data_IF_475007142559
#
_entry.id   IF_475007142559
#
_cell.length_a   1.000
_cell.length_b   1.000
_cell.length_c   1.000
_cell.angle_alpha   90.00
_cell.angle_beta   90.00
_cell.angle_gamma   90.00
#
_symmetry.space_group_name_H-M   'P 1'
#
loop_
_entity.id
_entity.type
_entity.pdbx_description
1 polymer ?
#
# COMPACT_ATOMS: atom_id res chain seq x y z
N UNK A 1 25.61 -56.63 -39.25
CA UNK A 1 25.25 -54.87 -38.74
C UNK A 1 23.86 -55.04 -38.60
N UNK A 2 24.05 -54.85 -36.91
CA UNK A 2 22.95 -54.62 -35.93
C UNK A 2 22.07 -53.73 -36.59
N UNK A 3 20.79 -53.84 -36.69
CA UNK A 3 20.15 -52.34 -37.03
C UNK A 3 19.59 -51.55 -35.66
N UNK A 4 20.03 -50.68 -35.27
CA UNK A 4 19.61 -49.88 -34.32
C UNK A 4 18.16 -49.18 -34.64
N UNK A 5 17.12 -50.02 -34.12
CA UNK A 5 16.03 -49.13 -34.12
C UNK A 5 15.57 -48.44 -33.03
N UNK A 6 15.74 -47.17 -33.42
CA UNK A 6 15.32 -45.96 -32.48
C UNK A 6 13.89 -46.71 -31.74
N UNK A 7 14.06 -46.55 -30.56
CA UNK A 7 12.38 -46.78 -29.75
C UNK A 7 11.13 -45.44 -30.20
N UNK A 8 10.14 -46.31 -30.99
CA UNK A 8 8.93 -45.75 -31.27
C UNK A 8 8.79 -44.01 -30.77
N UNK A 9 9.21 -44.36 -29.42
CA UNK A 9 8.78 -43.36 -28.13
C UNK A 9 9.75 -43.14 -27.36
N UNK A 10 10.41 -41.89 -26.97
CA UNK A 10 11.38 -41.46 -26.14
C UNK A 10 10.80 -41.36 -24.79
N UNK A 11 11.21 -41.77 -23.76
CA UNK A 11 11.24 -41.53 -22.46
C UNK A 11 10.27 -39.75 -22.26
N UNK A 12 11.32 -38.63 -22.56
CA UNK A 12 10.62 -37.59 -22.57
C UNK A 12 9.45 -37.37 -23.41
N UNK A 13 9.58 -37.92 -24.96
CA UNK A 13 8.04 -37.69 -25.52
C UNK A 13 6.54 -38.54 -24.63
N UNK A 14 6.88 -39.22 -24.31
CA UNK A 14 5.93 -40.15 -23.30
C UNK A 14 6.08 -39.25 -21.94
N UNK A 15 6.43 -38.53 -21.30
CA UNK A 15 5.91 -37.72 -20.10
C UNK A 15 5.38 -36.91 -20.72
N UNK A 16 5.55 -35.99 -21.75
CA UNK A 16 5.14 -34.54 -22.51
C UNK A 16 3.41 -35.13 -23.04
N UNK A 17 3.48 -36.71 -23.34
CA UNK A 17 2.17 -36.98 -23.56
C UNK A 17 0.86 -37.19 -22.43
N UNK A 18 1.63 -37.65 -21.32
CA UNK A 18 1.18 -38.22 -19.97
C UNK A 18 0.87 -36.77 -19.46
N UNK A 19 1.82 -35.73 -19.22
CA UNK A 19 1.32 -34.43 -18.85
C UNK A 19 0.04 -33.70 -19.66
N UNK A 20 0.68 -33.80 -21.35
CA UNK A 20 -0.82 -33.30 -21.92
C UNK A 20 -2.09 -34.33 -21.74
N UNK A 21 -2.18 -35.31 -21.54
CA UNK A 21 -3.41 -36.11 -21.19
C UNK A 21 -3.92 -35.60 -19.74
N UNK A 22 -3.01 -35.68 -18.81
CA UNK A 22 -3.62 -35.04 -17.45
C UNK A 22 -4.28 -33.55 -17.74
N UNK A 23 -3.29 -32.57 -18.31
CA UNK A 23 -4.10 -31.52 -18.21
C UNK A 23 -5.19 -31.67 -19.91
N UNK A 24 -5.69 -32.64 -20.42
CA UNK A 24 -6.89 -32.78 -21.42
C UNK A 24 -7.64 -33.17 -20.39
N UNK A 25 -7.55 -34.01 -19.63
CA UNK A 25 -8.12 -34.86 -18.25
C UNK A 25 -8.97 -33.55 -17.37
N UNK A 26 -8.12 -32.95 -16.89
CA UNK A 26 -8.29 -31.50 -15.81
C UNK A 26 -9.16 -30.62 -16.64
N UNK A 27 -8.91 -30.23 -17.95
CA UNK A 27 -10.10 -29.86 -18.83
C UNK A 27 -10.97 -30.21 -18.94
N UNK A 28 -11.07 -31.29 -19.16
CA UNK A 28 -12.18 -32.31 -19.46
C UNK A 28 -13.25 -32.64 -18.41
N UNK A 29 -12.74 -32.62 -17.02
CA UNK A 29 -13.35 -32.81 -15.86
C UNK A 29 -14.03 -31.38 -15.25
N UNK A 30 -13.12 -30.15 -15.61
CA UNK A 30 -13.74 -28.62 -15.82
C UNK A 30 -14.66 -28.65 -16.78
N UNK A 31 -14.79 -29.12 -17.80
CA UNK A 31 -16.07 -28.82 -18.76
C UNK A 31 -17.05 -29.51 -18.46
N UNK A 32 -16.38 -31.17 -18.18
CA UNK A 32 -17.40 -31.73 -17.57
C UNK A 32 -18.60 -31.53 -16.54
N UNK A 33 -17.84 -30.57 -15.40
CA UNK A 33 -18.11 -29.77 -14.10
C UNK A 33 -18.80 -28.59 -14.73
N UNK A 34 -18.49 -28.11 -15.78
CA UNK A 34 -19.81 -26.73 -15.98
C UNK A 34 -20.49 -26.96 -16.55
N UNK A 35 -21.06 -28.54 -17.31
CA UNK A 35 -22.24 -28.98 -17.89
C UNK A 35 -23.05 -29.20 -16.18
N UNK A 36 -22.26 -28.59 -15.09
CA UNK A 36 -23.49 -28.56 -14.50
C UNK A 36 -23.16 -26.75 -13.40
N UNK A 37 -23.95 -26.27 -13.78
CA UNK A 37 -23.94 -25.03 -12.78
C UNK A 37 -23.28 -24.93 -11.65
N UNK A 38 -22.52 -25.02 -11.08
CA UNK A 38 -22.00 -24.79 -9.75
C UNK A 38 -20.33 -24.98 -9.44
N UNK A 39 -19.26 -24.01 -9.13
CA UNK A 39 -18.70 -23.63 -8.14
C UNK A 39 -17.03 -24.85 -8.67
N UNK A 40 -16.24 -24.09 -9.24
CA UNK A 40 -14.83 -23.86 -9.01
C UNK A 40 -14.21 -23.80 -7.54
N UNK A 41 -13.43 -24.94 -6.87
CA UNK A 41 -13.29 -24.86 -5.22
C UNK A 41 -12.12 -23.55 -5.53
N UNK A 42 -11.65 -23.11 -4.62
CA UNK A 42 -10.72 -21.95 -4.64
C UNK A 42 -9.39 -23.17 -4.61
N UNK A 43 -9.32 -24.31 -4.21
CA UNK A 43 -8.42 -25.29 -4.13
C UNK A 43 -8.24 -26.19 -5.82
N UNK A 44 -9.46 -25.95 -6.61
CA UNK A 44 -9.22 -26.56 -7.45
C UNK A 44 -8.41 -25.51 -8.21
N UNK A 45 -8.61 -23.83 -8.22
CA UNK A 45 -8.35 -22.90 -9.08
C UNK A 45 -6.54 -23.01 -8.45
N UNK A 46 -6.27 -22.72 -7.71
CA UNK A 46 -4.39 -22.84 -7.02
C UNK A 46 -4.05 -24.16 -7.56
N UNK A 47 -4.72 -25.39 -7.50
CA UNK A 47 -4.07 -26.48 -8.33
C UNK A 47 -3.82 -26.42 -9.95
N UNK A 48 -4.59 -25.68 -10.46
CA UNK A 48 -4.55 -25.10 -12.11
C UNK A 48 -3.56 -24.16 -12.23
N UNK A 49 -3.16 -23.11 -11.12
CA UNK A 49 -2.03 -22.39 -11.08
C UNK A 49 -0.74 -22.93 -11.16
N UNK A 50 -0.91 -23.47 -9.62
CA UNK A 50 0.44 -24.53 -9.14
C UNK A 50 0.78 -25.30 -10.27
N UNK A 51 -0.11 -25.87 -11.10
CA UNK A 51 0.28 -26.62 -12.66
C UNK A 51 0.94 -25.78 -13.57
N UNK A 52 1.01 -24.42 -13.71
CA UNK A 52 1.52 -23.31 -14.86
C UNK A 52 0.19 -22.97 -15.79
N UNK A 53 -1.29 -23.66 -15.34
CA UNK A 53 -1.87 -23.62 -16.22
C UNK A 53 -3.23 -22.57 -16.37
N UNK A 54 -3.18 -22.03 -15.44
CA UNK A 54 -4.14 -20.21 -15.27
C UNK A 54 -4.43 -20.00 -16.48
N UNK A 55 -3.54 -19.51 -17.36
CA UNK A 55 -3.58 -19.02 -18.81
C UNK A 55 -3.86 -20.05 -19.74
N UNK A 56 -4.10 -21.17 -19.81
CA UNK A 56 -4.96 -21.74 -20.24
C UNK A 56 -6.64 -22.25 -20.51
N UNK A 57 -6.71 -21.72 -18.85
CA UNK A 57 -8.08 -21.76 -18.53
C UNK A 57 -8.82 -20.67 -18.23
N UNK A 58 -8.40 -19.20 -17.53
CA UNK A 58 -8.85 -18.37 -17.72
C UNK A 58 -8.50 -17.47 -18.33
N UNK A 59 -9.03 -16.30 -18.75
CA UNK A 59 -8.60 -14.80 -19.37
C UNK A 59 -8.43 -14.26 -18.72
N UNK A 60 -7.67 -12.96 -18.49
CA UNK A 60 -7.60 -12.08 -17.93
C UNK A 60 -8.99 -11.11 -18.14
N UNK A 61 -9.72 -10.81 -17.20
CA UNK A 61 -10.58 -10.07 -16.73
C UNK A 61 -11.78 -11.17 -16.20
N UNK A 62 -11.63 -12.10 -16.18
CA UNK A 62 -12.19 -13.18 -15.74
C UNK A 62 -12.13 -13.12 -14.57
N UNK A 63 -13.63 -13.27 -13.86
CA UNK A 63 -13.45 -12.60 -12.51
C UNK A 63 -14.29 -13.93 -11.42
N UNK A 64 -13.30 -13.71 -10.13
CA UNK A 64 -13.59 -15.01 -9.34
C UNK A 64 -14.08 -13.83 -7.68
N UNK A 65 -15.37 -14.25 -7.46
CA UNK A 65 -16.12 -13.56 -6.51
C UNK A 65 -15.53 -14.24 -4.82
N UNK A 66 -14.73 -13.62 -4.42
CA UNK A 66 -14.04 -14.00 -2.98
C UNK A 66 -14.78 -13.29 -1.59
N UNK A 67 -15.79 -13.93 -1.09
CA UNK A 67 -17.05 -12.91 0.18
C UNK A 67 -15.54 -11.99 1.24
N UNK A 68 -16.29 -11.23 1.29
CA UNK A 68 -15.07 -10.12 2.73
C UNK A 68 -16.03 -10.39 3.84
N UNK A 69 -15.77 -10.26 4.58
CA UNK A 69 -16.72 -9.60 6.03
C UNK A 69 -15.72 -8.31 6.64
N UNK A 70 -16.23 -7.26 6.88
CA UNK A 70 -16.10 -6.38 7.63
C UNK A 70 -16.03 -6.76 9.08
N UNK A 71 -15.53 -7.38 9.75
CA UNK A 71 -15.52 -7.89 10.97
C UNK A 71 -15.86 -6.90 12.27
N UNK A 72 -15.58 -5.57 12.06
CA UNK A 72 -16.22 -4.66 12.89
C UNK A 72 -17.42 -4.13 12.63
N UNK A 73 -18.06 -4.57 11.71
CA UNK A 73 -19.32 -4.11 11.41
C UNK A 73 -20.47 -5.07 11.16
N UNK A 74 -19.92 -6.22 10.63
CA UNK A 74 -20.96 -8.00 10.23
C UNK A 74 -21.04 -7.43 8.79
N UNK A 75 -20.48 -6.45 8.54
CA UNK A 75 -21.26 -6.12 7.08
C UNK A 75 -20.65 -7.34 6.11
N UNK A 76 -21.18 -8.25 5.24
CA UNK A 76 -20.80 -9.01 4.54
C UNK A 76 -20.75 -8.41 2.97
N UNK A 77 -19.91 -8.66 1.99
CA UNK A 77 -19.76 -7.95 0.46
C UNK A 77 -19.05 -9.04 -0.25
N UNK A 78 -20.04 -9.35 -1.47
CA UNK A 78 -19.06 -10.51 -2.42
C UNK A 78 -18.38 -9.34 -3.03
N UNK A 79 -16.52 -9.59 -2.98
CA UNK A 79 -15.33 -9.04 -3.45
C UNK A 79 -15.74 -9.82 -4.43
N UNK A 80 -15.87 -8.87 -5.49
CA UNK A 80 -15.36 -9.55 -7.04
C UNK A 80 -13.66 -8.85 -7.26
N UNK A 81 -13.19 -10.43 -7.58
CA UNK A 81 -12.17 -10.07 -7.95
C UNK A 81 -11.48 -10.27 -9.53
N UNK A 82 -10.92 -9.51 -10.10
CA UNK A 82 -10.83 -9.48 -11.35
C UNK A 82 -9.55 -9.92 -11.73
N UNK A 83 -8.79 -11.27 -12.77
CA UNK A 83 -7.82 -11.84 -13.42
C UNK A 83 -7.23 -10.49 -13.81
N UNK A 84 -5.82 -10.05 -13.54
CA UNK A 84 -5.12 -8.71 -13.91
C UNK A 84 -4.39 -9.02 -14.77
N UNK A 85 -3.24 -10.59 -14.23
CA UNK A 85 -2.13 -10.52 -14.70
C UNK A 85 -2.24 -12.15 -14.47
N UNK A 86 -0.59 -12.94 -15.41
CA UNK A 86 -0.30 -14.52 -15.12
C UNK A 86 1.59 -14.24 -15.41
N UNK A 87 1.85 -14.76 -14.01
CA UNK A 87 3.45 -14.41 -14.15
C UNK A 87 4.05 -15.50 -12.82
N UNK A 88 5.09 -15.63 -13.24
CA UNK A 88 5.79 -16.24 -11.73
C UNK A 88 6.51 -15.24 -10.79
N UNK A 89 6.19 -15.44 -9.49
CA UNK A 89 6.21 -14.66 -8.51
C UNK A 89 7.70 -15.12 -7.53
N UNK A 90 8.34 -13.94 -7.47
CA UNK A 90 9.14 -14.71 -6.14
C UNK A 90 8.42 -14.93 -4.60
N UNK A 91 8.88 -16.04 -4.17
CA UNK A 91 8.66 -16.05 -2.73
C UNK A 91 10.01 -15.49 -2.01
N UNK A 92 9.47 -15.64 -0.47
CA UNK A 92 10.37 -14.95 0.49
C UNK A 92 11.73 -15.61 0.69
N UNK A 93 11.82 -17.20 -0.08
CA UNK A 93 12.63 -18.17 0.54
C UNK A 93 13.59 -18.08 -1.25
N UNK A 94 13.04 -17.14 -1.85
CA UNK A 94 13.60 -16.50 -3.87
C UNK A 94 13.01 -17.80 -4.43
N UNK A 95 11.83 -18.75 -4.13
CA UNK A 95 11.37 -19.82 -5.12
C UNK A 95 10.53 -19.14 -5.94
N UNK A 96 10.60 -19.44 -7.39
CA UNK A 96 9.48 -18.73 -8.12
C UNK A 96 9.01 -19.77 -8.59
N UNK A 97 7.27 -19.49 -8.42
CA UNK A 97 6.28 -20.32 -8.58
C UNK A 97 5.30 -19.29 -9.21
N UNK A 98 4.95 -20.51 -10.47
CA UNK A 98 3.53 -19.67 -11.25
C UNK A 98 2.37 -19.03 -10.40
N UNK A 99 2.09 -18.03 -10.76
CA UNK A 99 1.34 -16.80 -10.23
C UNK A 99 -0.31 -16.25 -10.68
N UNK A 100 -1.02 -16.22 -10.27
CA UNK A 100 -2.57 -15.26 -11.00
C UNK A 100 -2.56 -14.50 -9.98
N UNK A 101 -2.99 -13.43 -10.78
CA UNK A 101 -3.24 -12.17 -9.88
C UNK A 101 -4.56 -11.56 -9.83
N UNK A 102 -4.98 -11.40 -8.49
CA UNK A 102 -6.70 -10.72 -8.59
C UNK A 102 -6.54 -9.98 -7.81
N UNK A 103 -7.42 -8.88 -8.22
CA UNK A 103 -7.19 -7.39 -7.81
C UNK A 103 -8.85 -6.96 -8.06
N UNK A 104 -9.43 -6.73 -6.58
CA UNK A 104 -10.60 -6.17 -6.73
C UNK A 104 -11.13 -5.40 -7.62
N UNK A 105 -11.95 -5.32 -8.24
CA UNK A 105 -12.93 -4.92 -8.65
C UNK A 105 -13.83 -3.55 -8.43
N UNK A 106 -13.84 -3.71 -7.19
CA UNK A 106 -14.48 -2.46 -6.43
C UNK A 106 -13.62 -2.15 -5.39
N UNK A 107 -13.71 -0.60 -4.99
CA UNK A 107 -12.67 -0.33 -3.85
C UNK A 107 -13.49 -1.09 -2.89
N UNK A 108 -12.47 -0.82 -1.66
CA UNK A 108 -12.69 -0.96 -0.38
C UNK A 108 -14.03 -0.28 0.44
N UNK A 109 -14.79 -0.88 1.29
CA UNK A 109 -15.77 0.11 1.63
C UNK A 109 -15.64 1.29 2.51
N UNK A 110 -14.13 0.97 3.16
CA UNK A 110 -13.78 2.32 3.86
C UNK A 110 -12.20 2.95 3.70
N UNK A 111 -11.72 3.96 3.25
CA UNK A 111 -10.48 4.33 3.61
C UNK A 111 -9.54 4.14 5.32
N UNK A 112 -8.63 3.62 4.93
CA UNK A 112 -7.48 3.88 5.82
C UNK A 112 -6.13 4.59 5.33
N UNK A 113 -5.71 5.22 6.35
CA UNK A 113 -4.41 6.07 6.30
C UNK A 113 -3.46 5.65 5.47
N UNK A 114 -2.69 5.85 4.79
CA UNK A 114 -1.26 5.30 4.06
C UNK A 114 -0.41 5.26 5.43
N UNK A 115 -0.36 6.66 5.85
CA UNK A 115 0.25 6.65 7.07
C UNK A 115 -0.22 8.11 8.09
N UNK A 116 0.45 8.24 9.33
CA UNK A 116 -0.44 9.61 9.71
C UNK A 116 0.91 10.80 9.80
N UNK A 117 0.45 11.72 10.56
CA UNK A 117 1.30 12.76 10.64
C UNK A 117 2.17 12.11 11.69
N UNK A 118 3.81 11.98 11.10
CA UNK A 118 4.58 11.80 11.74
C UNK A 118 5.07 12.64 13.09
N UNK A 119 5.44 12.24 14.32
CA UNK A 119 6.14 13.26 15.32
C UNK A 119 7.17 14.11 14.41
N UNK A 120 7.68 15.07 14.87
CA UNK A 120 8.84 16.04 14.55
C UNK A 120 9.94 16.14 15.19
N UNK A 121 9.60 15.29 16.20
CA UNK A 121 10.65 15.26 17.50
C UNK A 121 10.49 13.98 18.42
N UNK A 122 11.27 13.41 18.89
CA UNK A 122 11.36 12.20 19.95
C UNK A 122 12.14 12.28 21.47
N UNK A 123 11.58 11.96 22.70
CA UNK A 123 12.17 12.52 23.57
C UNK A 123 13.05 11.28 24.13
N UNK A 124 13.84 10.13 23.23
CA UNK A 124 14.68 8.89 22.93
C UNK A 124 15.16 8.78 24.01
N UNK A 125 16.11 9.55 24.48
CA UNK A 125 17.29 9.50 25.34
C UNK A 125 16.74 10.09 26.91
N UNK A 126 15.56 11.11 27.28
CA UNK A 126 15.88 11.43 28.13
C UNK A 126 14.20 12.21 28.18
N UNK A 127 13.36 12.55 29.34
CA UNK A 127 12.46 13.41 29.28
C UNK A 127 13.13 14.59 28.74
N UNK A 128 11.88 15.31 27.80
CA UNK A 128 11.98 16.53 27.71
C UNK A 128 11.06 17.62 28.84
N UNK A 129 11.66 18.39 29.47
CA UNK A 129 11.20 19.38 30.37
C UNK A 129 10.19 20.33 30.26
N UNK A 130 9.09 20.38 31.36
CA UNK A 130 8.11 21.85 30.66
C UNK A 130 9.66 22.88 30.05
N UNK A 131 8.85 23.81 29.25
CA UNK A 131 9.60 25.18 28.73
C UNK A 131 9.28 25.73 27.68
N UNK A 132 10.10 26.58 27.09
CA UNK A 132 10.04 27.10 25.70
C UNK A 132 10.67 26.89 24.56
N UNK A 133 10.64 26.05 23.60
CA UNK A 133 11.12 25.57 22.34
C UNK A 133 10.81 26.46 21.18
N UNK A 134 11.87 26.10 20.60
CA UNK A 134 11.19 27.00 19.01
C UNK A 134 12.12 25.73 18.06
N UNK A 135 11.47 26.42 16.90
CA UNK A 135 12.22 25.39 15.07
C UNK A 135 12.67 26.29 13.92
N UNK A 136 13.89 26.71 13.31
CA UNK A 136 13.83 26.98 12.25
C UNK A 136 13.20 26.55 11.00
N UNK A 137 12.51 26.72 10.21
CA UNK A 137 12.22 26.60 9.12
C UNK A 137 13.60 26.87 7.70
N UNK A 138 13.63 25.47 7.35
CA UNK A 138 14.94 25.02 6.77
C UNK A 138 15.09 25.32 5.26
N UNK A 139 12.97 25.46 4.73
CA UNK A 139 12.93 25.12 3.19
C UNK A 139 11.84 25.75 3.09
N UNK A 140 11.74 26.54 2.05
CA UNK A 140 10.55 26.81 1.48
C UNK A 140 9.63 26.00 0.54
N UNK A 141 8.37 26.08 1.37
CA UNK A 141 7.54 25.27 0.83
C UNK A 141 5.93 25.59 0.83
N UNK A 142 5.22 25.44 -0.15
CA UNK A 142 3.77 25.66 0.01
C UNK A 142 3.53 27.31 -0.22
N UNK A 143 2.76 27.83 0.97
CA UNK A 143 2.48 29.08 0.97
C UNK A 143 2.99 30.00 2.53
N UNK A 144 3.33 29.05 3.24
CA UNK A 144 3.36 29.76 4.86
C UNK A 144 4.51 29.01 4.95
N UNK A 145 5.61 27.95 4.46
CA UNK A 145 6.92 27.61 5.16
C UNK A 145 7.84 28.49 4.45
N UNK A 146 8.51 29.16 5.31
CA UNK A 146 9.88 30.61 4.17
C UNK A 146 10.78 29.92 5.12
N UNK A 147 12.14 30.05 4.39
CA UNK A 147 13.04 29.85 4.99
C UNK A 147 13.64 30.54 5.98
N UNK A 148 14.43 30.30 7.05
CA UNK A 148 14.65 31.32 7.77
C UNK A 148 13.69 31.61 8.71
N UNK A 149 12.34 31.32 9.01
CA UNK A 149 11.45 31.99 9.99
C UNK A 149 11.53 30.83 11.09
N UNK A 150 11.25 31.50 12.30
CA UNK A 150 11.50 30.78 13.54
C UNK A 150 9.97 30.37 14.03
N UNK A 151 9.45 29.47 14.73
CA UNK A 151 8.60 29.37 15.18
C UNK A 151 8.72 28.76 16.68
N UNK A 152 7.65 29.17 18.26
CA UNK A 152 8.37 28.83 19.07
C UNK A 152 6.84 28.78 19.76
N UNK A 153 6.91 27.89 21.14
CA UNK A 153 6.00 27.20 22.21
C UNK A 153 6.13 26.99 22.97
N UNK A 154 5.07 26.98 23.92
CA UNK A 154 5.41 26.42 25.50
C UNK A 154 4.94 25.16 25.88
N UNK A 155 5.19 23.82 26.28
CA UNK A 155 5.28 23.12 27.16
C UNK A 155 4.74 23.59 28.99
N UNK A 156 3.82 22.77 29.05
CA UNK A 156 3.85 23.17 30.63
C UNK A 156 3.50 21.44 31.23
N UNK A 157 3.68 20.86 30.14
CA UNK A 157 3.91 19.74 31.09
C UNK A 157 5.58 19.52 30.23
N UNK A 158 6.59 18.17 31.28
CA UNK A 158 7.36 17.41 30.55
C UNK A 158 6.92 16.36 29.85
N UNK A 159 7.77 16.05 28.57
CA UNK A 159 7.26 14.89 27.08
C UNK A 159 8.40 13.91 28.14
N UNK A 160 7.82 12.68 28.87
CA UNK A 160 8.63 11.58 29.16
C UNK A 160 9.39 11.14 28.48
N UNK A 161 10.30 10.61 28.46
CA UNK A 161 11.40 9.64 27.75
C UNK A 161 10.85 8.77 27.51
N UNK A 162 11.13 8.58 26.18
CA UNK A 162 10.38 7.39 24.64
C UNK A 162 8.97 8.81 24.05
N UNK A 163 8.75 9.55 25.29
CA UNK A 163 7.50 10.45 24.38
C UNK A 163 7.55 11.56 22.93
N UNK A 164 6.98 11.94 22.45
CA UNK A 164 6.96 12.64 20.93
C UNK A 164 6.54 13.95 20.68
N UNK A 165 6.85 14.83 20.23
CA UNK A 165 6.24 16.29 20.16
C UNK A 165 5.80 15.96 18.39
N UNK A 166 4.33 15.65 17.96
CA UNK A 166 3.64 16.09 16.94
C UNK A 166 2.99 17.24 16.67
N UNK A 167 3.16 17.85 15.82
CA UNK A 167 2.10 19.29 15.34
C UNK A 167 2.66 19.55 13.59
N UNK A 168 2.26 21.16 13.80
CA UNK A 168 2.32 21.36 12.25
C UNK A 168 2.33 21.25 11.09
N UNK A 169 0.94 20.26 11.24
CA UNK A 169 0.11 19.96 10.31
C UNK A 169 -0.42 20.70 9.62
N UNK A 170 -0.23 20.53 8.11
CA UNK A 170 -0.38 20.98 6.70
C UNK A 170 0.35 22.51 6.87
N UNK A 171 1.76 22.09 7.48
CA UNK A 171 2.85 23.64 7.44
C UNK A 171 2.94 24.46 5.98
N UNK A 172 2.90 23.99 4.96
CA UNK A 172 2.85 24.39 3.78
C UNK A 172 1.71 25.20 3.40
N UNK A 173 0.23 25.16 3.70
CA UNK A 173 -1.10 25.20 3.61
C UNK A 173 -1.89 26.36 4.68
N UNK A 174 -1.34 25.52 5.82
CA UNK A 174 -2.03 26.50 6.91
C UNK A 174 -1.50 27.99 7.44
N UNK A 175 -2.18 28.72 7.98
CA UNK A 175 -1.53 29.69 8.13
C UNK A 175 -0.96 29.64 9.38
N UNK A 176 0.47 30.36 10.20
CA UNK A 176 0.90 29.71 11.47
C UNK A 176 0.70 29.73 12.46
N UNK A 177 -0.61 30.64 12.96
CA UNK A 177 -2.38 30.91 13.56
C UNK A 177 -2.85 29.64 13.80
N UNK A 178 -2.82 28.71 12.93
CA UNK A 178 -3.64 27.47 13.24
C UNK A 178 -2.26 25.96 13.37
N UNK A 179 -1.46 26.16 13.20
CA UNK A 179 -0.47 25.69 14.00
C UNK A 179 -0.32 25.38 15.05
N UNK A 180 -0.39 24.01 15.75
CA UNK A 180 -0.39 23.00 17.01
C UNK A 180 0.82 22.53 17.16
N UNK A 181 1.18 22.14 18.04
CA UNK A 181 2.01 21.25 19.03
C UNK A 181 1.36 20.40 20.10
N UNK A 182 1.47 19.03 19.72
CA UNK A 182 0.82 18.28 21.16
C UNK A 182 2.02 17.24 21.27
N UNK A 183 1.92 16.65 22.88
CA UNK A 183 2.99 16.50 23.45
C UNK A 183 2.18 14.40 23.42
N UNK A 184 2.82 13.34 23.48
CA UNK A 184 2.45 11.91 23.35
C UNK A 184 3.12 11.29 24.23
N UNK A 185 2.72 10.48 24.51
CA UNK A 185 3.47 9.17 25.45
C UNK A 185 4.86 8.30 24.72
N UNK A 186 4.13 8.24 23.32
CA UNK A 186 4.84 7.33 22.88
C UNK A 186 3.68 7.56 21.22
N UNK A 187 4.09 6.66 19.97
CA UNK A 187 3.85 6.31 19.23
C UNK A 187 2.11 6.14 19.00
N UNK A 188 1.81 4.80 19.85
CA UNK A 188 0.69 4.06 20.23
C UNK A 188 -0.80 5.30 21.20
N UNK A 189 -0.15 6.35 21.44
CA UNK A 189 -0.40 6.88 22.27
C UNK A 189 -1.62 7.60 21.42
N UNK A 190 -3.06 7.29 21.81
CA UNK A 190 -4.33 8.81 20.65
C UNK A 190 -4.25 9.99 21.68
N UNK A 191 -4.53 10.16 23.10
CA UNK A 191 -4.54 10.69 23.81
C UNK A 191 -3.24 11.74 24.36
N UNK A 192 -3.35 13.12 23.77
CA UNK A 192 -1.80 14.14 24.20
C UNK A 192 -2.14 14.43 25.68
N UNK A 193 -0.49 14.43 25.66
CA UNK A 193 -0.81 15.20 27.66
C UNK A 193 -1.25 16.50 27.30
N UNK A 194 -0.53 17.08 26.99
CA UNK A 194 -1.18 18.48 26.37
C UNK A 194 -0.98 18.91 24.78
N UNK A 195 -1.82 20.24 24.59
CA UNK A 195 -1.84 20.76 22.82
C UNK A 195 -1.50 22.19 22.84
N UNK A 196 -0.57 22.71 22.40
CA UNK A 196 -0.04 24.38 22.69
C UNK A 196 0.06 24.97 21.66
N UNK A 197 -0.21 26.27 21.52
CA UNK A 197 0.21 26.75 20.62
C UNK A 197 0.87 27.65 20.26
N UNK A 198 1.54 27.97 18.65
CA UNK A 198 2.97 27.81 18.15
C UNK A 198 2.48 29.69 17.32
N UNK A 199 4.12 29.88 18.05
CA UNK A 199 3.56 31.51 17.62
C UNK A 199 4.92 31.86 16.91
N UNK A 200 5.67 32.69 16.48
CA UNK A 200 6.12 33.55 15.47
C UNK A 200 7.28 33.81 16.54
N UNK A 201 8.40 33.47 16.36
CA UNK A 201 9.62 33.48 17.60
C UNK A 201 10.44 32.62 17.96
N UNK A 202 11.85 32.87 18.59
CA UNK A 202 12.75 32.27 18.95
C UNK A 202 13.35 32.23 20.09
N UNK A 203 12.42 32.17 20.82
CA UNK A 203 12.80 32.04 22.15
C UNK A 203 13.02 30.68 23.20
N UNK A 204 13.57 30.32 24.08
CA UNK A 204 14.04 29.27 24.68
C UNK A 204 14.92 28.31 23.88
N UNK A 205 14.85 26.84 24.30
CA UNK A 205 15.67 26.27 23.55
C UNK A 205 15.19 25.70 22.28
N UNK A 206 16.19 25.84 21.03
CA UNK A 206 16.27 25.25 19.91
C UNK A 206 15.99 24.07 19.61
N UNK A 207 15.26 23.22 18.96
CA UNK A 207 14.78 21.63 18.56
C UNK A 207 15.56 21.43 17.09
N UNK A 208 16.18 22.38 16.52
CA UNK A 208 17.04 22.36 14.90
C UNK A 208 16.04 23.17 14.39
N UNK A 209 16.32 22.86 13.16
CA UNK A 209 15.40 22.95 11.70
C UNK A 209 15.13 22.02 10.97
N UNK A 210 13.74 22.08 10.64
CA UNK A 210 13.11 21.60 9.58
C UNK A 210 12.93 21.49 8.38
N UNK A 211 14.47 20.93 7.83
CA UNK A 211 14.52 19.99 6.46
C UNK A 211 13.13 19.66 5.29
N UNK A 212 13.36 19.08 4.39
CA UNK A 212 12.94 18.24 3.86
C UNK A 212 12.52 16.72 3.95
N UNK A 213 14.06 16.27 3.96
CA UNK A 213 14.51 14.96 4.74
C UNK A 213 14.28 14.64 5.99
N UNK A 214 14.27 16.05 6.58
CA UNK A 214 15.00 15.55 8.34
C UNK A 214 16.36 15.89 8.46
N UNK A 215 16.64 15.57 9.48
CA UNK A 215 18.23 15.51 10.00
C UNK A 215 18.40 14.05 11.08
N UNK A 216 17.48 13.74 11.00
CA UNK A 216 17.46 12.11 12.25
C UNK A 216 16.79 12.71 13.77
N UNK A 217 17.41 14.01 14.05
CA UNK A 217 17.21 14.24 15.30
C UNK A 217 15.58 14.81 15.51
N UNK A 218 15.40 15.46 14.46
CA UNK A 218 14.12 16.42 14.01
C UNK A 218 13.55 15.28 12.49
N UNK A 219 12.76 15.54 12.52
CA UNK A 219 11.69 14.32 11.36
C UNK A 219 11.83 15.31 10.03
N UNK A 220 11.55 14.12 9.28
CA UNK A 220 11.31 15.61 7.45
C UNK A 220 10.02 16.46 8.10
N UNK A 221 9.95 17.49 7.10
CA UNK A 221 9.07 18.64 7.57
C UNK A 221 7.84 18.37 6.19
N UNK A 222 7.83 16.59 5.46
CA UNK A 222 6.98 16.72 4.68
C UNK A 222 6.01 15.76 5.74
N UNK A 223 7.28 14.41 6.20
CA UNK A 223 6.40 13.28 7.42
C UNK A 223 5.49 14.27 8.46
N UNK A 224 6.10 15.25 8.70
CA UNK A 224 5.68 15.66 9.88
C UNK A 224 4.09 16.46 9.98
N UNK A 225 3.92 17.14 8.05
CA UNK A 225 3.22 17.86 7.77
C UNK A 225 1.85 16.89 7.25
N UNK A 226 2.01 16.06 6.37
CA UNK A 226 1.37 15.09 6.07
C UNK A 226 1.26 13.30 5.74
N UNK A 227 2.45 12.78 6.37
CA UNK A 227 2.67 11.56 6.72
C UNK A 227 3.90 11.31 5.57
N UNK A 228 4.10 10.12 5.55
CA UNK A 228 5.40 9.03 5.07
C UNK A 228 4.78 8.79 3.79
N UNK A 229 5.51 8.34 2.86
CA UNK A 229 5.10 7.67 1.73
C UNK A 229 5.93 6.41 1.03
N UNK A 230 6.11 5.96 2.32
CA UNK A 230 7.30 4.76 2.20
C UNK A 230 5.95 3.40 2.51
N UNK A 231 5.71 2.43 0.85
CA UNK A 231 5.56 1.41 1.26
C UNK A 231 5.79 0.42 2.45
N UNK A 232 6.84 0.25 2.86
CA UNK A 232 7.18 -1.00 4.07
C UNK A 232 6.71 -0.22 5.00
N UNK A 233 6.39 0.59 5.02
CA UNK A 233 6.70 1.92 6.98
C UNK A 233 5.33 1.87 6.65
N UNK A 234 3.91 1.68 6.02
CA UNK A 234 2.38 2.08 5.89
C UNK A 234 1.81 1.46 7.05
N UNK A 235 0.82 1.95 7.62
CA UNK A 235 -0.36 1.97 8.41
C UNK A 235 -1.38 0.80 7.30
N UNK A 236 -1.31 1.16 5.83
CA UNK A 236 -1.60 0.61 4.95
C UNK A 236 -1.73 -0.92 4.58
N UNK A 237 0.11 -1.28 4.63
CA UNK A 237 0.62 -2.32 4.37
C UNK A 237 0.35 -3.21 5.50
N UNK A 238 0.63 -2.84 6.83
CA UNK A 238 0.37 -3.10 8.12
C UNK A 238 -1.52 -3.76 8.15
N UNK A 239 -2.21 -2.64 7.58
CA UNK A 239 -3.72 -3.48 7.75
C UNK A 239 -4.21 -4.77 6.44
N UNK A 240 -3.70 -4.42 5.26
CA UNK A 240 -3.58 -4.78 4.35
C UNK A 240 -3.33 -6.64 5.10
N UNK A 241 -2.36 -6.60 5.59
CA UNK A 241 -1.46 -8.22 5.59
C UNK A 241 -1.85 -8.29 7.25
N UNK A 242 -2.97 -8.19 7.63
CA UNK A 242 -3.36 -8.70 9.37
C UNK A 242 -4.78 -9.40 9.24
N UNK A 243 -4.63 -10.14 10.04
CA UNK A 243 -5.71 -10.95 10.69
C UNK A 243 -6.15 -10.51 11.82
N UNK A 244 -5.61 -9.71 12.56
CA UNK A 244 -6.00 -9.14 14.34
C UNK A 244 -7.11 -8.58 14.26
N UNK A 245 -7.97 -7.81 15.79
CA UNK A 245 -8.70 -7.55 15.70
C UNK A 245 -8.69 -6.04 15.41
N UNK A 246 -9.36 -4.85 15.90
CA UNK A 246 -9.12 -3.74 16.00
C UNK A 246 -8.34 -3.48 17.05
N UNK A 247 -7.49 -2.32 16.90
CA UNK A 247 -6.59 -2.11 17.96
C UNK A 247 -5.00 -2.71 18.03
N UNK A 248 -5.14 -3.63 16.82
CA UNK A 248 -4.19 -4.71 16.99
C UNK A 248 -2.97 -5.15 15.84
N UNK A 249 -3.74 -4.56 14.89
CA UNK A 249 -2.85 -4.56 13.84
C UNK A 249 -1.68 -3.73 13.12
N UNK A 250 -2.05 -2.64 13.95
CA UNK A 250 -0.73 -2.17 13.89
C UNK A 250 0.55 -1.79 14.83
N UNK A 251 2.01 -1.78 14.58
CA UNK A 251 2.82 -1.36 15.39
C UNK A 251 3.44 -0.48 14.94
N UNK A 252 4.26 0.74 15.34
CA UNK A 252 5.44 1.54 14.93
C UNK A 252 6.49 1.20 13.64
N UNK A 253 6.92 1.53 12.82
CA UNK A 253 7.40 1.15 12.18
C UNK A 253 9.39 2.08 12.17
N UNK A 254 8.91 3.27 12.59
CA UNK A 254 10.04 4.37 12.73
C UNK A 254 9.97 4.72 13.95
N UNK A 255 11.01 5.49 14.69
CA UNK A 255 11.02 6.17 15.65
C UNK A 255 9.89 7.53 15.97
N UNK A 256 9.35 8.20 14.63
CA UNK A 256 8.40 8.80 14.37
C UNK A 256 7.15 8.88 14.45
N UNK A 257 6.94 7.31 13.82
CA UNK A 257 5.49 6.71 13.24
C UNK A 257 4.41 7.03 14.53
N UNK A 258 3.27 7.46 14.00
CA UNK A 258 2.00 7.59 14.69
C UNK A 258 1.08 6.46 14.60
N UNK A 259 -0.17 6.17 15.25
CA UNK A 259 -0.77 5.51 15.15
C UNK A 259 -1.88 5.65 14.21
N UNK A 260 -2.46 5.25 13.31
CA UNK A 260 -3.50 5.61 12.09
C UNK A 260 -4.71 5.43 12.92
N UNK A 261 -5.75 6.36 12.48
CA UNK A 261 -6.52 6.79 13.12
C UNK A 261 -7.61 5.76 12.74
N UNK A 262 -7.64 4.89 11.73
CA UNK A 262 -8.56 3.46 11.96
C UNK A 262 -8.15 2.09 12.57
N UNK A 263 -6.90 2.68 13.46
CA UNK A 263 -6.64 1.42 13.95
C UNK A 263 -7.40 1.19 15.45
N UNK A 264 -8.04 1.93 15.68
CA UNK A 264 -8.90 1.30 17.15
C UNK A 264 -10.31 0.86 16.49
N UNK A 265 -10.63 1.23 15.19
CA UNK A 265 -12.52 0.71 14.91
C UNK A 265 -12.32 -0.10 13.97
N UNK A 266 -11.04 -0.19 12.64
CA UNK A 266 -11.27 -1.32 11.71
C UNK A 266 -10.33 -2.38 12.36
N UNK A 267 -10.47 -3.90 11.74
CA UNK A 267 -9.43 -5.04 12.03
C UNK A 267 -8.88 -4.88 10.96
N UNK A 268 -7.88 -5.81 11.37
CA UNK A 268 -7.11 -6.48 9.94
C UNK A 268 -7.80 -6.85 8.62
N UNK A 269 -7.33 -6.39 7.47
CA UNK A 269 -8.26 -6.74 6.28
C UNK A 269 -8.49 -8.41 5.88
N UNK A 270 -6.85 -9.03 6.12
CA UNK A 270 -7.23 -10.30 5.91
C UNK A 270 -8.54 -10.77 7.03
N UNK A 271 -8.67 -10.74 8.30
CA UNK A 271 -9.42 -10.89 9.08
C UNK A 271 -11.20 -11.29 8.64
N UNK A 272 -11.25 -10.28 7.31
CA UNK A 272 -12.90 -10.57 6.68
C UNK A 272 -12.66 -11.48 5.79
N UNK A 273 -11.72 -12.29 5.37
CA UNK A 273 -11.51 -13.85 4.50
C UNK A 273 -11.56 -15.13 5.08
N UNK A 274 -12.36 -16.02 4.50
CA UNK A 274 -12.24 -17.59 4.96
C UNK A 274 -11.23 -18.15 4.66
N UNK A 275 -10.52 -19.13 5.75
CA UNK A 275 -9.00 -19.51 5.46
C UNK A 275 -9.09 -20.18 4.34
N UNK A 276 -10.12 -21.14 3.59
CA UNK A 276 -9.90 -21.46 2.50
C UNK A 276 -9.14 -20.61 1.50
N UNK A 277 -9.88 -19.68 1.01
CA UNK A 277 -8.95 -18.86 0.44
C UNK A 277 -7.72 -17.92 0.93
N UNK A 278 -7.76 -17.60 1.98
CA UNK A 278 -6.50 -17.40 2.47
C UNK A 278 -4.92 -18.53 1.97
N UNK A 279 -5.40 -19.55 2.28
CA UNK A 279 -4.40 -21.00 2.44
C UNK A 279 -4.24 -20.82 0.96
N UNK A 280 -4.98 -20.64 -0.39
CA UNK A 280 -4.48 -20.13 -1.34
C UNK A 280 -3.74 -19.16 -1.93
N UNK A 281 -3.34 -17.88 -1.25
CA UNK A 281 -2.69 -17.09 -1.74
C UNK A 281 -1.28 -17.38 -0.44
N UNK A 282 -0.29 -16.30 -1.19
CA UNK A 282 0.78 -16.56 -0.25
C UNK A 282 1.88 -14.71 -0.07
N UNK A 283 2.61 -14.78 0.56
CA UNK A 283 3.79 -13.23 0.41
C UNK A 283 4.82 -13.50 -1.00
N UNK A 284 3.99 -12.61 -1.76
CA UNK A 284 4.69 -12.71 -2.40
C UNK A 284 5.85 -11.17 -2.66
N UNK A 285 7.25 -11.00 -3.25
CA UNK A 285 7.86 -10.02 -3.91
C UNK A 285 7.44 -8.89 -4.16
N UNK A 286 7.43 -7.92 -3.18
CA UNK A 286 6.87 -6.56 -4.05
C UNK A 286 7.66 -5.25 -3.87
N UNK A 287 8.04 -5.07 -5.26
CA UNK A 287 9.13 -3.93 -5.41
C UNK A 287 8.90 -2.38 -5.45
N UNK A 288 8.72 -2.04 -4.57
CA UNK A 288 8.60 -0.26 -4.71
C UNK A 288 9.26 0.70 -4.39
N UNK A 289 9.11 1.93 -5.47
CA UNK A 289 10.31 3.06 -5.35
C UNK A 289 10.31 4.10 -4.49
N UNK A 290 11.27 4.35 -3.92
CA UNK A 290 11.38 5.25 -2.89
C UNK A 290 11.51 6.34 -3.36
N UNK A 291 11.05 7.80 -2.13
CA UNK A 291 10.74 8.94 -2.83
C UNK A 291 12.87 9.58 -2.34
N UNK A 292 13.05 10.26 -3.25
CA UNK A 292 14.08 11.03 -3.57
C UNK A 292 14.69 12.31 -2.00
N UNK A 293 13.86 12.47 -1.60
CA UNK A 293 13.63 13.70 -0.80
C UNK A 293 14.59 12.99 0.61
N UNK A 294 13.75 12.28 1.29
CA UNK A 294 13.95 11.78 2.73
C UNK A 294 14.93 10.11 2.80
N UNK A 295 14.57 9.66 1.64
CA UNK A 295 14.57 7.73 1.50
C UNK A 295 15.95 8.30 0.31
N UNK A 296 16.59 9.08 -0.36
CA UNK A 296 17.65 8.47 -0.94
C UNK A 296 18.52 8.26 -0.54
N UNK A 297 19.08 8.23 0.83
CA UNK A 297 20.09 7.02 1.36
C UNK A 297 19.78 5.54 1.59
N UNK A 298 18.68 5.29 1.27
CA UNK A 298 18.22 4.01 1.42
C UNK A 298 17.99 3.06 0.08
N UNK A 299 18.23 3.96 -1.06
CA UNK A 299 18.45 3.76 -2.30
C UNK A 299 16.93 4.20 -3.18
N UNK A 300 17.49 3.35 -4.33
CA UNK A 300 15.89 3.69 -5.57
C UNK A 300 14.51 3.02 -5.34
N UNK A 301 14.91 1.55 -4.63
CA UNK A 301 13.91 0.88 -4.56
C UNK A 301 13.67 -0.30 -3.70
N UNK A 302 12.54 -0.37 -2.65
CA UNK A 302 12.51 -1.62 -1.86
C UNK A 302 11.72 -3.07 -2.09
N UNK A 303 12.16 -3.63 -1.10
CA UNK A 303 11.64 -4.82 -1.53
C UNK A 303 10.57 -5.39 -0.11
N UNK A 304 9.24 -6.23 -0.20
CA UNK A 304 8.55 -6.37 0.65
C UNK A 304 8.00 -7.87 0.43
N UNK A 305 7.67 -8.47 0.87
CA UNK A 305 6.83 -9.88 0.75
C UNK A 305 5.48 -9.69 2.12
N UNK A 306 4.62 -9.67 0.47
CA UNK A 306 2.89 -9.11 0.85
C UNK A 306 1.97 -10.04 0.35
N UNK A 307 1.36 -10.53 1.46
CA UNK A 307 -0.33 -11.56 0.84
C UNK A 307 -1.18 -10.90 -0.05
N UNK A 308 -1.28 -9.56 0.43
CA UNK A 308 -2.01 -8.63 -0.05
C UNK A 308 -1.28 -6.91 -0.51
N UNK A 309 -1.61 -6.44 -1.29
CA UNK A 309 -0.68 -5.26 -1.84
C UNK A 309 -1.40 -4.34 -2.76
N UNK A 310 -1.23 -3.17 -3.41
CA UNK A 310 -1.63 -2.39 -4.10
C UNK A 310 -0.72 -2.38 -5.37
N UNK A 311 -1.48 -2.10 -6.60
CA UNK A 311 -1.12 -2.31 -7.47
C UNK A 311 -0.31 -0.75 -7.55
N UNK A 312 1.21 -0.52 -8.68
CA UNK A 312 2.36 0.27 -8.89
C UNK A 312 1.37 1.18 -10.14
N UNK A 313 1.75 2.55 -10.87
CA UNK A 313 1.35 2.54 -11.49
C UNK A 313 2.30 2.10 -12.39
N UNK A 314 3.06 1.39 -12.37
CA UNK A 314 3.80 0.45 -13.68
C UNK A 314 2.94 -0.60 -14.00
N UNK A 315 2.39 -1.26 -13.09
CA UNK A 315 1.35 -2.27 -13.09
C UNK A 315 0.69 -1.70 -13.63
N UNK A 316 -0.46 -1.05 -13.16
CA UNK A 316 -1.27 -0.17 -14.33
C UNK A 316 -1.61 0.20 -15.50
N UNK A 317 0.09 -0.19 -16.29
CA UNK A 317 0.51 0.57 -17.43
C UNK A 317 -0.02 2.51 -17.56
N UNK A 318 0.25 2.95 -16.21
CA UNK A 318 0.61 4.20 -16.15
C UNK A 318 2.55 4.28 -16.08
N UNK A 319 2.59 5.31 -17.26
CA UNK A 319 4.14 5.91 -16.90
C UNK A 319 4.55 5.97 -15.30
N UNK A 320 5.93 5.48 -14.91
CA UNK A 320 5.89 5.87 -13.36
C UNK A 320 7.14 7.01 -13.94
N UNK A 321 7.58 7.44 -12.35
CA UNK A 321 8.69 8.36 -12.17
C UNK A 321 9.85 7.03 -11.99
N UNK A 322 10.14 5.97 -11.58
CA UNK A 322 11.13 4.86 -11.69
C UNK A 322 10.22 3.87 -12.44
N UNK A 323 11.01 3.16 -13.28
CA UNK A 323 10.63 1.80 -13.93
C UNK A 323 11.29 0.88 -12.62
N UNK A 324 11.07 -0.31 -12.77
CA UNK A 324 10.87 -1.49 -12.53
C UNK A 324 9.83 -1.76 -10.94
N UNK A 325 9.25 -1.33 -10.77
CA UNK A 325 8.29 -1.59 -9.57
C UNK A 325 7.18 -2.82 -9.87
N UNK A 326 7.83 -3.48 -11.20
CA UNK A 326 7.04 -4.95 -11.52
C UNK A 326 6.58 -4.64 -12.86
N UNK A 327 5.71 -5.39 -13.26
CA UNK A 327 5.46 -5.62 -15.04
C UNK A 327 4.18 -5.40 -15.23
N UNK A 328 3.54 -4.72 -16.65
CA UNK A 328 2.42 -4.08 -16.96
C UNK A 328 1.82 -5.52 -16.57
N UNK A 329 0.53 -5.21 -16.28
CA UNK A 329 -0.61 -6.21 -16.26
C UNK A 329 -1.68 -5.78 -17.61
N UNK A 330 -1.74 -7.13 -18.11
CA UNK A 330 -2.40 -6.89 -19.79
C UNK A 330 -3.88 -6.40 -19.41
N UNK A 331 -4.52 -6.47 -17.94
CA UNK A 331 -5.90 -5.60 -17.87
C UNK A 331 -5.87 -4.17 -18.23
N UNK A 332 -4.94 -3.85 -17.21
CA UNK A 332 -4.59 -2.20 -16.97
C UNK A 332 -4.50 -1.59 -18.80
N UNK A 333 -3.48 -2.88 -19.25
CA UNK A 333 -3.25 -2.32 -20.45
C UNK A 333 -4.47 -2.37 -21.57
N UNK A 334 -5.26 -3.22 -21.58
CA UNK A 334 -6.56 -3.52 -22.44
C UNK A 334 -7.65 -2.48 -21.79
N UNK A 335 -7.99 -2.05 -20.67
CA UNK A 335 -8.73 -1.27 -20.41
C UNK A 335 -8.55 0.00 -20.63
N UNK A 336 -7.62 0.27 -20.61
CA UNK A 336 -6.81 1.93 -20.70
C UNK A 336 -7.20 2.31 -22.51
N UNK A 337 -7.15 1.14 -23.54
CA UNK A 337 -7.25 1.05 -25.01
C UNK A 337 -6.39 2.00 -25.53
N UNK A 338 -5.17 2.16 -25.01
CA UNK A 338 -4.09 2.67 -25.21
C UNK A 338 -2.81 2.02 -25.82
N UNK A 339 -2.28 2.50 -26.73
CA UNK A 339 -1.32 1.63 -27.65
C UNK A 339 0.03 2.24 -26.79
N UNK A 340 0.19 3.37 -26.03
CA UNK A 340 1.25 3.01 -25.20
C UNK A 340 0.95 3.39 -23.48
N UNK A 341 2.00 3.54 -22.39
CA UNK A 341 1.42 4.01 -21.24
C UNK A 341 0.67 5.23 -21.15
N UNK A 342 0.00 5.21 -20.16
CA UNK A 342 -0.82 5.89 -19.57
C UNK A 342 -0.11 7.24 -19.05
N UNK A 343 -0.32 8.53 -18.52
CA UNK A 343 0.51 9.52 -18.15
C UNK A 343 -0.11 9.82 -17.32
N UNK A 344 0.68 10.26 -16.27
CA UNK A 344 0.49 11.19 -14.49
C UNK A 344 -0.15 12.45 -15.05
N UNK A 345 -0.91 12.62 -14.23
CA UNK A 345 -1.70 14.05 -14.08
C UNK A 345 -2.61 14.30 -15.55
N UNK A 346 -3.28 13.08 -15.61
CA UNK A 346 -4.04 13.19 -16.63
C UNK A 346 -5.36 12.21 -16.46
N UNK A 347 -6.68 12.39 -16.91
CA UNK A 347 -7.76 11.52 -16.30
C UNK A 347 -8.04 11.15 -17.41
N UNK A 348 -8.05 9.57 -17.10
CA UNK A 348 -8.59 8.51 -17.57
C UNK A 348 -9.76 7.77 -17.09
N UNK A 349 -11.23 8.10 -17.59
CA UNK A 349 -12.14 7.76 -17.03
C UNK A 349 -12.93 6.39 -17.04
N UNK A 350 -12.24 5.09 -17.99
CA UNK A 350 -11.60 3.87 -17.75
C UNK A 350 -11.38 3.29 -16.63
N UNK A 351 -10.40 4.45 -15.97
CA UNK A 351 -9.71 3.15 -14.87
C UNK A 351 -9.95 3.52 -13.29
N UNK A 352 -11.91 4.40 -13.72
CA UNK A 352 -12.24 4.66 -12.11
C UNK A 352 -12.74 3.28 -11.61
N UNK A 353 -12.49 3.17 -10.11
CA UNK A 353 -12.71 2.19 -9.32
C UNK A 353 -14.17 2.74 -8.74
N UNK A 354 -14.71 2.16 -8.35
CA UNK A 354 -16.59 2.36 -7.79
C UNK A 354 -16.50 1.40 -6.24
N UNK A 355 -16.96 2.36 -5.21
CA UNK A 355 -16.91 1.54 -4.21
C UNK A 355 -17.54 -0.13 -3.99
N UNK A 356 -17.51 -0.60 -2.99
CA UNK A 356 -18.21 -2.24 -3.01
C UNK A 356 -19.16 -2.11 -2.69
N UNK A 357 -19.73 -1.35 -1.82
CA UNK A 357 -21.10 -0.55 -1.40
C UNK A 357 -21.98 -0.48 -1.86
N UNK A 358 -22.00 0.25 -3.11
CA UNK A 358 -22.90 1.03 -3.94
C UNK A 358 -22.55 0.45 -5.30
N UNK A 359 -21.42 0.33 -6.17
CA UNK A 359 -20.94 -0.11 -7.32
C UNK A 359 -21.12 1.03 -8.22
N UNK A 360 -21.96 2.24 -7.67
CA UNK A 360 -21.74 3.52 -8.57
C UNK A 360 -21.29 4.31 -8.05
N UNK A 361 -20.75 4.70 -6.90
CA UNK A 361 -20.34 5.82 -6.58
C UNK A 361 -18.08 5.66 -6.75
N UNK A 362 -18.12 6.62 -7.80
CA UNK A 362 -16.65 6.22 -7.96
C UNK A 362 -15.62 6.71 -6.98
N UNK A 363 -14.38 6.55 -6.21
CA UNK A 363 -13.71 6.50 -5.34
C UNK A 363 -12.07 7.32 -5.71
N UNK A 364 -11.79 7.73 -4.52
CA UNK A 364 -10.46 7.73 -4.64
C UNK A 364 -9.65 6.67 -3.97
N UNK A 365 -8.72 5.74 -4.82
CA UNK A 365 -8.12 4.60 -4.78
C UNK A 365 -6.58 4.60 -4.74
N UNK A 366 -6.38 4.60 -4.06
CA UNK A 366 -4.69 4.40 -3.65
C UNK A 366 -3.71 3.67 -4.54
N UNK A 367 -2.62 3.83 -4.54
CA UNK A 367 -1.61 3.40 -5.46
C UNK A 367 -0.32 2.94 -4.05
N UNK A 368 0.54 1.87 -4.42
CA UNK A 368 2.16 1.78 -3.48
C UNK A 368 2.68 2.17 -4.02
N UNK A 369 3.01 2.61 -5.71
CA UNK A 369 4.06 4.12 -5.68
C UNK A 369 3.91 4.99 -5.14
N UNK A 370 5.54 5.48 -4.68
CA UNK A 370 5.77 6.72 -4.22
C UNK A 370 5.30 7.68 -4.93
N UNK A 371 5.52 9.04 -4.82
CA UNK A 371 5.57 10.28 -5.00
C UNK A 371 7.59 10.45 -4.74
N UNK A 372 8.71 10.52 -6.16
CA UNK A 372 9.53 10.82 -5.65
C UNK A 372 10.34 11.69 -5.23
N UNK A 373 9.05 13.02 -5.48
CA UNK A 373 9.85 14.67 -5.49
C UNK A 373 9.29 15.24 -4.00
N UNK A 374 8.71 14.19 -3.17
CA UNK A 374 8.05 14.57 -2.17
C UNK A 374 7.83 13.44 -1.34
N UNK A 375 8.12 13.55 0.04
CA UNK A 375 8.32 12.20 1.19
C UNK A 375 6.81 11.94 1.39
N UNK A 376 5.54 12.75 1.62
CA UNK A 376 4.69 12.39 2.10
C UNK A 376 3.46 12.14 1.19
N UNK A 377 3.86 11.81 -0.29
CA UNK A 377 2.71 12.15 -1.11
C UNK A 377 2.39 11.03 -2.05
N UNK A 378 1.74 10.01 -2.36
CA UNK A 378 1.76 8.65 -3.11
C UNK A 378 0.79 8.53 -4.22
N UNK A 379 0.58 8.05 -4.91
CA UNK A 379 0.09 7.57 -6.26
C UNK A 379 -1.29 7.57 -6.14
N UNK A 380 -2.13 7.76 -6.97
CA UNK A 380 -3.81 7.60 -6.58
C UNK A 380 -4.24 7.62 -7.72
N UNK A 381 -5.87 7.21 -7.97
CA UNK A 381 -6.37 7.21 -8.91
C UNK A 381 -7.49 7.96 -8.56
N UNK A 382 -8.36 8.96 -9.08
CA UNK A 382 -9.06 10.16 -8.40
C UNK A 382 -10.33 9.03 -8.96
N UNK A 383 -11.53 9.78 -8.10
CA UNK A 383 -12.54 9.30 -8.55
C UNK A 383 -13.59 9.73 -10.19
N UNK A 384 -12.50 10.83 -10.77
CA UNK A 384 -12.71 11.42 -12.20
C UNK A 384 -11.70 10.48 -13.09
N UNK A 385 -10.68 9.36 -12.14
CA UNK A 385 -10.10 8.48 -13.24
C UNK A 385 -8.26 9.68 -13.51
N UNK A 386 -8.37 10.38 -12.75
CA UNK A 386 -7.10 11.43 -12.56
C UNK A 386 -6.40 10.40 -12.10
N UNK A 387 -4.93 10.27 -12.59
CA UNK A 387 -3.92 10.10 -11.85
C UNK A 387 -3.06 11.12 -11.14
N UNK A 388 -2.64 10.95 -9.90
CA UNK A 388 -2.26 12.24 -9.25
C UNK A 388 -1.63 11.96 -8.29
N UNK A 389 -0.88 12.55 -7.37
CA UNK A 389 0.13 11.92 -5.75
C UNK A 389 -0.20 12.38 -4.99
N UNK A 390 -1.19 14.22 -5.55
CA UNK A 390 -1.18 14.94 -4.56
C UNK A 390 -2.08 15.55 -3.67
N UNK A 391 -3.68 14.38 -3.46
CA UNK A 391 -4.60 14.70 -2.70
C UNK A 391 -4.58 14.10 -1.07
N UNK A 392 -3.81 15.50 -0.45
CA UNK A 392 -3.25 15.74 0.44
C UNK A 392 -3.04 14.68 1.25
N UNK A 393 -1.88 14.13 0.71
CA UNK A 393 -0.91 13.04 1.43
C UNK A 393 -1.13 12.19 2.13
N UNK A 394 -0.23 11.38 2.42
CA UNK A 394 -0.24 10.14 3.32
C UNK A 394 -1.23 9.94 4.13
N UNK A 395 -1.46 11.07 5.09
CA UNK A 395 -2.29 11.63 6.16
C UNK A 395 -3.98 11.29 5.50
N UNK A 396 -4.43 11.18 4.84
CA UNK A 396 -5.69 10.85 4.15
C UNK A 396 -5.98 9.18 3.76
N UNK A 397 -7.06 9.11 4.72
CA UNK A 397 -7.85 7.80 4.85
C UNK A 397 -8.44 7.61 3.31
N UNK A 398 -7.62 7.03 2.51
CA UNK A 398 -8.18 6.53 1.02
C UNK A 398 -8.37 5.24 1.05
N UNK A 399 -9.33 4.61 0.03
CA UNK A 399 -9.99 3.50 0.10
C UNK A 399 -8.61 2.90 -1.06
N UNK A 400 -8.89 2.04 -0.93
CA UNK A 400 -7.65 1.14 -1.58
C UNK A 400 -8.64 -0.32 -2.66
N UNK A 401 -8.32 -0.75 -4.19
CA UNK A 401 -8.50 -2.03 -4.28
C UNK A 401 -7.19 -3.07 -4.08
N UNK A 402 -7.10 -3.83 -3.11
CA UNK A 402 -6.10 -4.65 -2.62
C UNK A 402 -6.16 -6.16 -4.14
N UNK A 403 -4.61 -6.42 -4.04
CA UNK A 403 -4.07 -7.10 -5.18
C UNK A 403 -3.32 -8.56 -3.70
N UNK A 404 -3.71 -9.53 -4.48
CA UNK A 404 -2.91 -10.40 -3.97
C UNK A 404 -2.95 -11.48 -5.01
N UNK A 405 -2.36 -12.58 -5.28
CA UNK A 405 -1.64 -13.86 -6.00
C UNK A 405 -1.76 -15.32 -5.27
N UNK A 406 -2.96 -16.27 -6.26
CA UNK A 406 -2.72 -17.41 -6.30
C UNK A 406 -1.89 -17.88 -6.76
N UNK A 407 -1.22 -18.83 -5.70
CA UNK A 407 0.13 -19.78 -6.13
C UNK A 407 0.27 -20.78 -5.11
#
# INVERSE_FOLDING_TARGET
>A
MSKITEPMLLDATGKEIVEKLHTQNMLLNLMAGAAMEGTTSMAEIRKIVQAGKASEVYNIGDQIVVPWTDVATGQKYEAVGDIVHFGNVTLKDGEEVPGMFIQWHYATPFGVQFDNNEAFYTASEAELPAGTYNITVGANWGKNCKTGEKYQFVLTKPVPQGGMLVGFWGMPDKTPAEWRVSSYRDGASTEAIETVNVTAGSTGTSLGTFTPAGDGSLNSLHRLSYGYNRWSQSAMRQWLNSDKPAGQWWTSQNKFDRVPEQHATKAGFMSGFEKEFLDCIQPIKVVTALNTVSDKADGETEVTYDTFFLPSLEQMYITPQLAGEGDVWEYWKRASGMSTKMQQWQTYPQIRTYAIESHTSAQYVRLRSASRDDACSTWNVNSSGGVNDGYGGAVHALRCAPVCVIC
#
